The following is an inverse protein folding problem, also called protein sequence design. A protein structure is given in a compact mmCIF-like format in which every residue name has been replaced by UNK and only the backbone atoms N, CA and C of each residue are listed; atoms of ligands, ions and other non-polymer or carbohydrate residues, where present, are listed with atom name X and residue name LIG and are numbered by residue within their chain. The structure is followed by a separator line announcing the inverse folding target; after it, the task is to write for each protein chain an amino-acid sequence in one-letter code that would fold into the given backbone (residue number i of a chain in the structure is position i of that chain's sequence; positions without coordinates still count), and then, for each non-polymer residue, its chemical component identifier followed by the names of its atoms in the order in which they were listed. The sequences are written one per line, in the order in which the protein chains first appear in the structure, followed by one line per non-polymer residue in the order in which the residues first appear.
data_IF_558378657146
#
_entry.id   IF_558378657146
#
_cell.length_a   1.000
_cell.length_b   1.000
_cell.length_c   1.000
_cell.angle_alpha   90.00
_cell.angle_beta   90.00
_cell.angle_gamma   90.00
#
_symmetry.space_group_name_H-M   'P 1'
#
loop_
_entity.id
_entity.type
_entity.pdbx_description
1 polymer ?
#
# COMPACT_ATOMS: atom_id res chain seq x y z
N UNK A 1 -26.59 -4.35 -54.14
CA UNK A 1 -26.25 -3.89 -52.96
C UNK A 1 -27.27 -3.64 -51.92
N UNK A 2 -28.04 -4.40 -51.66
CA UNK A 2 -29.34 -3.97 -50.57
C UNK A 2 -28.55 -2.43 -49.09
N UNK A 3 -28.77 -1.29 -49.21
CA UNK A 3 -28.53 -0.49 -47.97
C UNK A 3 -28.62 -1.12 -46.81
N UNK A 4 -28.14 -0.96 -45.72
CA UNK A 4 -28.58 -1.57 -44.60
C UNK A 4 -29.69 -0.25 -43.66
N UNK A 5 -30.54 -0.98 -43.50
CA UNK A 5 -31.89 -0.23 -42.67
C UNK A 5 -31.03 0.86 -41.98
N UNK A 6 -32.27 1.94 -42.10
CA UNK A 6 -31.83 2.67 -41.04
C UNK A 6 -31.53 2.84 -39.46
N UNK A 7 -32.22 1.60 -38.86
CA UNK A 7 -32.36 1.22 -37.86
C UNK A 7 -31.28 0.48 -37.66
N UNK A 8 -30.85 -0.19 -38.13
CA UNK A 8 -29.25 -0.76 -37.83
C UNK A 8 -28.25 0.45 -38.24
N UNK A 9 -28.25 1.32 -38.70
CA UNK A 9 -27.36 2.34 -38.58
C UNK A 9 -27.54 3.13 -37.29
N UNK A 10 -28.97 3.48 -37.13
CA UNK A 10 -29.21 4.13 -36.11
C UNK A 10 -27.75 3.37 -34.79
N UNK A 11 -28.53 1.77 -34.52
CA UNK A 11 -27.46 0.86 -33.83
C UNK A 11 -26.83 1.11 -33.63
N UNK A 12 -25.52 0.64 -34.72
CA UNK A 12 -24.24 1.13 -34.84
C UNK A 12 -23.59 2.32 -34.23
N UNK A 13 -24.04 3.30 -34.92
CA UNK A 13 -23.95 4.84 -33.88
C UNK A 13 -24.25 4.41 -32.51
N UNK A 14 -25.16 4.21 -32.02
CA UNK A 14 -25.58 3.98 -30.45
C UNK A 14 -24.44 3.51 -29.89
N UNK A 15 -23.93 2.55 -30.41
CA UNK A 15 -22.84 1.38 -29.55
C UNK A 15 -21.76 1.91 -29.63
N UNK A 16 -21.31 2.60 -31.25
CA UNK A 16 -19.95 3.85 -31.01
C UNK A 16 -20.03 4.42 -30.08
N UNK A 17 -20.90 5.41 -30.20
CA UNK A 17 -21.17 6.55 -28.84
C UNK A 17 -21.26 5.75 -27.86
N UNK A 18 -21.83 4.47 -27.01
CA UNK A 18 -21.50 3.81 -25.56
C UNK A 18 -20.01 3.03 -25.72
N UNK A 19 -18.98 2.69 -26.68
CA UNK A 19 -18.13 2.34 -26.45
C UNK A 19 -17.31 3.13 -26.32
N UNK A 20 -16.73 4.53 -26.92
CA UNK A 20 -16.37 5.51 -26.79
C UNK A 20 -16.52 6.25 -25.17
N UNK A 21 -17.74 6.37 -24.84
CA UNK A 21 -17.94 6.56 -23.21
C UNK A 21 -17.32 5.82 -22.36
N UNK A 22 -17.33 4.45 -22.69
CA UNK A 22 -16.96 3.46 -21.49
C UNK A 22 -15.55 3.15 -21.74
N UNK A 23 -14.64 3.55 -22.92
CA UNK A 23 -13.37 3.59 -23.03
C UNK A 23 -12.78 4.72 -22.35
N UNK A 24 -13.28 5.99 -22.40
CA UNK A 24 -13.26 7.45 -21.95
C UNK A 24 -13.24 6.93 -20.02
N UNK A 25 -14.52 6.55 -19.71
CA UNK A 25 -14.78 6.34 -18.55
C UNK A 25 -13.56 5.54 -17.72
N UNK A 26 -12.98 4.07 -18.46
CA UNK A 26 -12.50 3.39 -18.33
C UNK A 26 -10.63 4.17 -18.52
N UNK A 27 -10.30 4.97 -19.29
CA UNK A 27 -9.44 5.66 -19.49
C UNK A 27 -9.07 6.59 -17.66
N UNK A 28 -10.19 7.61 -17.70
CA UNK A 28 -9.78 8.44 -16.85
C UNK A 28 -9.57 7.91 -15.74
N UNK A 29 -10.26 6.79 -15.23
CA UNK A 29 -9.66 6.04 -13.58
C UNK A 29 -8.61 5.44 -13.92
N UNK A 30 -7.99 4.53 -15.21
CA UNK A 30 -6.67 3.94 -15.17
C UNK A 30 -5.43 5.35 -15.09
N UNK A 31 -5.83 6.39 -15.75
CA UNK A 31 -5.23 7.65 -15.97
C UNK A 31 -5.21 8.27 -14.48
N UNK A 32 -6.42 8.42 -13.64
CA UNK A 32 -5.84 8.53 -12.05
C UNK A 32 -5.03 7.80 -11.27
N UNK A 33 -5.17 6.52 -11.24
CA UNK A 33 -4.14 6.08 -10.84
C UNK A 33 -2.71 5.77 -11.41
N UNK A 34 -2.68 6.12 -12.72
CA UNK A 34 -1.42 6.29 -12.73
C UNK A 34 -0.81 7.37 -12.33
N UNK A 35 -1.53 8.40 -12.25
CA UNK A 35 -1.04 9.71 -11.77
C UNK A 35 -0.19 10.17 -10.15
N UNK A 36 -0.92 8.68 -9.47
CA UNK A 36 0.02 8.29 -8.64
C UNK A 36 0.80 7.93 -8.09
N UNK A 37 1.40 6.99 -9.59
CA UNK A 37 2.73 6.02 -9.90
C UNK A 37 3.85 6.89 -9.87
N UNK A 38 3.55 7.83 -10.78
CA UNK A 38 4.64 8.87 -11.21
C UNK A 38 5.35 8.99 -10.50
N UNK A 39 7.06 9.19 -10.45
CA UNK A 39 8.01 9.36 -9.69
C UNK A 39 7.73 10.73 -8.71
N UNK A 40 8.49 10.91 -7.72
CA UNK A 40 8.23 11.86 -7.06
C UNK A 40 9.26 13.10 -7.74
N UNK A 41 9.89 14.32 -6.94
CA UNK A 41 10.45 15.09 -7.49
C UNK A 41 12.16 14.75 -7.48
N UNK A 42 12.49 13.66 -6.79
CA UNK A 42 13.72 12.97 -7.17
C UNK A 42 13.59 11.95 -8.41
N UNK A 43 12.64 11.94 -8.63
CA UNK A 43 13.12 10.33 -9.83
C UNK A 43 12.25 9.43 -9.10
N UNK A 44 12.07 9.13 -8.21
CA UNK A 44 12.03 8.09 -7.82
C UNK A 44 10.40 7.62 -7.13
N UNK A 45 10.02 6.05 -7.54
CA UNK A 45 8.42 6.07 -7.22
C UNK A 45 8.25 5.60 -5.80
N UNK A 46 7.53 5.92 -5.01
CA UNK A 46 7.07 4.95 -3.78
C UNK A 46 7.64 3.93 -3.91
N UNK A 47 6.80 2.87 -4.75
CA UNK A 47 7.57 1.69 -4.29
C UNK A 47 9.13 1.96 -4.93
N UNK A 48 10.16 2.24 -5.47
CA UNK A 48 11.57 2.24 -5.25
C UNK A 48 11.67 2.82 -4.13
N UNK A 49 11.67 3.46 -3.37
CA UNK A 49 11.69 4.14 -1.98
C UNK A 49 11.58 2.80 -0.85
N UNK A 50 10.51 1.94 -1.22
CA UNK A 50 10.47 0.90 0.19
C UNK A 50 11.13 -0.41 -0.82
N UNK A 51 11.68 -0.67 -1.93
CA UNK A 51 13.05 -1.72 -2.34
C UNK A 51 13.81 -0.58 -1.82
N UNK A 52 14.61 -0.09 -1.42
CA UNK A 52 15.13 0.90 -1.48
C UNK A 52 15.55 -0.02 0.43
N UNK A 53 14.97 0.97 1.26
CA UNK A 53 14.11 0.84 2.46
C UNK A 53 14.67 -0.56 2.90
N UNK A 54 14.02 -1.65 2.41
CA UNK A 54 14.12 -2.96 2.38
C UNK A 54 15.50 -3.82 2.04
N UNK A 55 16.16 -3.23 1.35
CA UNK A 55 17.13 -3.80 1.15
C UNK A 55 18.39 -2.81 1.72
N UNK A 56 18.42 -1.44 2.24
CA UNK A 56 19.39 -1.14 3.02
C UNK A 56 19.01 -1.74 4.41
N UNK A 57 17.72 -1.88 4.76
CA UNK A 57 17.69 -2.44 6.19
C UNK A 57 17.65 -4.02 6.36
N UNK A 58 17.68 -4.96 4.82
CA UNK A 58 18.22 -6.30 5.07
C UNK A 58 19.29 -6.93 6.68
N UNK A 59 20.07 -6.35 6.38
CA UNK A 59 21.00 -7.03 7.67
C UNK A 59 20.82 -6.48 8.58
N UNK A 60 20.10 -6.05 9.23
CA UNK A 60 19.68 -5.16 10.57
C UNK A 60 18.59 -6.06 10.79
N UNK A 61 17.59 -7.17 10.01
CA UNK A 61 16.72 -8.22 10.26
C UNK A 61 17.32 -9.15 11.20
N UNK A 62 16.71 -9.60 12.27
CA UNK A 62 16.95 -10.49 13.20
C UNK A 62 15.91 -11.56 13.41
N UNK A 63 16.20 -12.66 13.37
CA UNK A 63 14.96 -13.67 13.01
C UNK A 63 13.67 -13.10 14.39
N UNK A 64 13.67 -12.58 15.52
CA UNK A 64 12.62 -12.05 16.62
C UNK A 64 12.10 -11.31 15.67
N UNK A 65 12.89 -10.23 15.03
CA UNK A 65 12.26 -9.56 14.28
C UNK A 65 11.22 -9.50 12.74
N UNK A 66 12.00 -10.71 12.73
CA UNK A 66 11.42 -11.23 11.22
C UNK A 66 9.72 -11.77 11.54
N UNK A 67 9.78 -12.39 12.79
CA UNK A 67 8.45 -13.19 13.37
C UNK A 67 7.54 -12.27 13.99
N UNK A 68 8.15 -10.87 14.48
CA UNK A 68 7.02 -9.88 15.14
C UNK A 68 6.34 -9.23 13.47
N UNK A 69 6.93 -9.10 12.55
CA UNK A 69 6.64 -8.80 11.33
C UNK A 69 5.74 -9.62 10.49
N UNK A 70 6.01 -10.98 10.79
CA UNK A 70 4.94 -12.09 10.24
C UNK A 70 3.92 -12.01 11.39
N UNK A 71 3.86 -12.04 12.25
CA UNK A 71 2.68 -11.71 13.48
C UNK A 71 1.84 -10.37 13.44
N UNK A 72 2.24 -8.97 13.11
CA UNK A 72 2.05 -7.86 12.74
C UNK A 72 1.27 -8.04 11.72
N UNK A 73 1.48 -8.88 10.51
CA UNK A 73 0.38 -9.00 9.29
C UNK A 73 -0.34 -10.41 8.74
N UNK A 74 -0.21 -11.39 10.20
CA UNK A 74 -1.32 -12.30 10.29
C UNK A 74 -3.02 -11.76 10.50
N UNK A 75 -3.47 -10.73 10.96
CA UNK A 75 -4.55 -10.19 10.65
C UNK A 75 -5.34 -9.86 8.88
N UNK A 76 -3.92 -9.68 8.19
CA UNK A 76 -4.15 -8.74 6.89
C UNK A 76 -4.74 -9.89 5.94
N UNK A 77 -5.69 -10.22 5.03
CA UNK A 77 -5.96 -11.41 4.61
C UNK A 77 -5.19 -12.26 3.33
N UNK A 78 -4.95 -13.22 2.78
CA UNK A 78 -3.83 -13.90 2.48
C UNK A 78 -3.39 -13.12 0.96
N UNK A 79 -4.83 -12.62 -0.08
CA UNK A 79 -4.28 -11.93 -0.95
C UNK A 79 -3.52 -10.88 -1.22
N UNK A 80 -3.17 -9.65 0.54
CA UNK A 80 -2.50 -8.88 0.46
C UNK A 80 -1.71 -8.70 1.24
N UNK A 81 -1.37 -10.05 2.16
CA UNK A 81 -0.33 -10.11 2.65
C UNK A 81 1.24 -9.66 2.37
N UNK A 82 1.29 -10.27 1.01
CA UNK A 82 2.50 -9.92 1.42
C UNK A 82 3.15 -8.45 0.59
N UNK A 83 2.19 -7.69 -0.34
CA UNK A 83 1.97 -6.43 -0.36
C UNK A 83 2.11 -5.50 0.99
N UNK A 84 0.90 -5.75 1.88
CA UNK A 84 1.09 -5.01 3.43
C UNK A 84 2.52 -5.26 4.09
N UNK A 85 3.38 -7.08 4.16
CA UNK A 85 4.12 -7.11 4.34
C UNK A 85 5.66 -6.29 3.98
N UNK A 86 5.22 -6.32 2.77
CA UNK A 86 6.62 -5.22 2.29
C UNK A 86 6.39 -3.78 2.30
N UNK A 87 5.46 -3.25 2.75
CA UNK A 87 4.80 -1.58 2.85
C UNK A 87 5.60 -1.44 4.13
N UNK A 88 5.19 -2.77 5.28
CA UNK A 88 5.51 -2.55 6.58
C UNK A 88 6.90 -2.72 6.98
N UNK A 89 7.48 -3.29 6.10
CA UNK A 89 8.80 -4.49 6.18
C UNK A 89 9.45 -2.41 5.77
N UNK A 90 9.34 -2.54 4.65
CA UNK A 90 9.97 -0.86 4.12
C UNK A 90 10.41 0.12 5.07
N UNK A 91 9.03 0.73 5.60
CA UNK A 91 8.63 1.31 6.99
C UNK A 91 9.80 1.25 7.78
N UNK A 92 9.12 -0.03 8.18
CA UNK A 92 10.55 -0.31 9.76
C UNK A 92 11.71 -0.20 9.44
N UNK A 93 12.54 -0.55 8.33
CA UNK A 93 13.72 -0.48 7.66
C UNK A 93 14.32 0.66 7.18
N UNK A 94 13.46 1.86 7.32
CA UNK A 94 13.30 3.52 7.14
C UNK A 94 13.66 4.00 8.46
N UNK A 95 12.77 3.57 9.36
CA UNK A 95 13.05 3.99 10.74
C UNK A 95 14.02 3.38 11.45
N UNK A 96 14.39 2.59 11.19
CA UNK A 96 15.86 1.66 12.09
C UNK A 96 17.16 1.91 11.37
N UNK A 97 17.10 2.52 9.72
CA UNK A 97 18.32 2.72 9.09
C UNK A 97 18.26 4.45 9.89
N UNK A 98 17.09 5.02 9.85
CA UNK A 98 17.31 6.47 10.28
C UNK A 98 17.38 6.34 11.75
N UNK A 99 17.15 5.31 12.89
CA UNK A 99 17.49 5.93 14.11
C UNK A 99 18.78 5.68 14.39
N UNK A 100 19.54 4.97 13.61
CA UNK A 100 21.34 4.39 13.72
C UNK A 100 21.18 3.57 14.72
N UNK A 101 20.68 3.16 14.96
CA UNK A 101 20.30 1.68 15.60
C UNK A 101 21.34 0.26 14.68
N UNK A 102 22.01 -0.50 15.22
CA UNK A 102 22.93 -1.65 14.07
C UNK A 102 21.46 -2.75 14.13
N UNK A 103 20.44 -2.71 14.51
CA UNK A 103 19.64 -4.06 14.29
C UNK A 103 18.04 -3.55 14.50
N UNK A 104 17.17 -4.61 13.82
CA UNK A 104 15.61 -4.31 13.92
C UNK A 104 14.76 -3.89 15.23
N UNK A 105 15.01 -3.57 16.25
CA UNK A 105 14.35 -3.44 17.71
C UNK A 105 12.47 -3.68 17.62
N UNK A 106 12.26 -3.96 18.31
CA UNK A 106 10.70 -4.17 18.57
C UNK A 106 9.89 -3.22 18.43
N UNK A 107 10.65 -2.03 18.92
CA UNK A 107 10.34 -0.85 19.22
C UNK A 107 10.02 -0.10 17.43
N UNK A 108 10.98 -0.10 16.56
CA UNK A 108 10.84 -0.13 15.00
C UNK A 108 9.85 -0.85 14.57
N UNK A 109 9.68 -1.77 15.05
CA UNK A 109 8.37 -2.84 14.33
C UNK A 109 7.57 -2.10 14.95
N UNK A 110 6.89 -1.68 15.92
CA UNK A 110 5.81 -1.65 16.26
C UNK A 110 5.34 -0.06 15.87
N UNK A 111 6.82 0.77 15.75
CA UNK A 111 6.08 1.89 15.45
C UNK A 111 5.78 2.21 13.40
N UNK A 112 6.91 1.04 13.21
CA UNK A 112 6.59 1.23 11.42
C UNK A 112 5.03 0.53 11.06
N UNK A 113 4.75 -0.27 11.99
CA UNK A 113 3.29 -0.74 11.46
C UNK A 113 2.24 -0.21 11.77
N UNK A 114 2.24 1.07 12.78
CA UNK A 114 1.25 1.97 12.80
C UNK A 114 1.55 3.04 11.51
N UNK A 115 2.89 3.64 11.83
CA UNK A 115 3.40 4.09 9.94
C UNK A 115 2.65 3.99 9.15
N UNK A 116 3.08 2.59 8.90
CA UNK A 116 2.68 2.15 7.05
C UNK A 116 1.14 1.96 6.87
N UNK A 117 0.11 1.67 8.05
CA UNK A 117 -1.04 1.67 8.40
C UNK A 117 -1.67 2.97 7.94
N UNK A 118 -2.90 2.69 7.02
CA UNK A 118 -3.50 3.63 6.30
C UNK A 118 -4.58 4.20 7.81
N UNK A 119 -5.07 5.37 7.28
CA UNK A 119 -5.70 5.51 8.85
C UNK A 119 -7.31 5.38 9.16
N UNK A 120 -8.00 4.85 7.82
CA UNK A 120 -8.84 4.48 7.59
C UNK A 120 -8.89 2.91 8.38
N UNK A 121 -7.79 2.34 8.66
CA UNK A 121 -7.56 0.56 9.05
C UNK A 121 -7.43 0.86 10.20
N UNK A 122 -6.96 2.18 11.20
CA UNK A 122 -6.73 2.31 12.99
C UNK A 122 -7.24 1.59 13.82
N UNK A 123 -8.73 1.28 13.77
CA UNK A 123 -9.42 0.66 14.22
C UNK A 123 -8.96 -1.00 14.46
N UNK A 124 -8.94 -1.83 13.09
CA UNK A 124 -8.48 -3.23 13.02
C UNK A 124 -6.93 -2.94 14.06
N UNK A 125 -5.95 -2.27 13.80
CA UNK A 125 -4.66 -1.65 14.11
C UNK A 125 -4.66 -2.10 15.35
N UNK A 126 -5.64 -1.33 16.33
CA UNK A 126 -5.60 -0.75 18.23
C UNK A 126 -6.16 -2.02 18.22
N UNK A 127 -7.11 -2.55 18.06
CA UNK A 127 -7.50 -3.89 18.08
C UNK A 127 -6.85 -5.56 18.10
N UNK A 128 -5.85 -5.27 17.18
CA UNK A 128 -5.01 -6.26 17.00
C UNK A 128 -4.17 -6.09 18.39
N UNK A 129 -3.08 -4.86 18.38
CA UNK A 129 -2.36 -4.25 19.55
C UNK A 129 -2.97 -4.93 20.85
N UNK A 130 -4.40 -4.27 21.27
CA UNK A 130 -4.86 -4.87 22.31
C UNK A 130 -5.30 -6.25 22.42
N UNK A 131 -5.58 -6.75 21.00
CA UNK A 131 -5.17 -8.58 21.57
C UNK A 131 -4.55 -9.20 21.94
N UNK A 132 -2.99 -8.68 21.34
CA UNK A 132 -1.86 -9.12 21.20
C UNK A 132 -1.14 -8.69 22.88
N UNK A 133 -1.63 -7.93 23.48
CA UNK A 133 -0.81 -6.80 24.53
C UNK A 133 0.63 -6.07 24.63
N UNK A 134 0.15 -5.71 23.19
CA UNK A 134 1.36 -5.06 22.87
C UNK A 134 1.11 -3.45 23.33
N UNK A 135 1.92 -2.99 24.37
CA UNK A 135 1.87 -1.55 24.63
C UNK A 135 2.24 -0.58 23.25
N UNK A 136 1.35 -0.12 23.25
CA UNK A 136 1.18 1.47 21.92
C UNK A 136 1.15 2.78 22.27
N UNK A 137 0.96 2.83 23.88
CA UNK A 137 1.19 4.18 24.50
C UNK A 137 2.15 4.93 23.68
N UNK A 138 3.40 4.68 23.97
CA UNK A 138 4.14 6.02 23.40
C UNK A 138 3.87 6.45 21.94
N UNK A 139 3.27 5.60 20.98
CA UNK A 139 2.69 5.71 20.10
C UNK A 139 1.39 6.33 19.33
N UNK A 140 0.68 6.66 20.85
CA UNK A 140 -0.78 6.95 20.66
C UNK A 140 -0.65 8.32 19.79
N UNK A 141 0.41 8.96 20.06
CA UNK A 141 0.05 10.30 19.06
C UNK A 141 0.51 10.36 17.83
N UNK A 142 1.00 9.04 17.23
CA UNK A 142 0.74 8.72 15.84
C UNK A 142 -0.59 8.57 15.37
N UNK A 143 -1.28 8.01 15.73
CA UNK A 143 -2.72 7.27 15.82
C UNK A 143 -3.94 8.70 15.45
N UNK A 144 -3.59 9.64 16.35
CA UNK A 144 -4.30 11.32 16.35
C UNK A 144 -3.99 11.93 14.95
N UNK A 145 -3.10 11.72 14.19
CA UNK A 145 -2.84 12.72 12.80
C UNK A 145 -3.51 11.97 12.03
#
# INVERSE_FOLDING_TARGET
MKAASDEFMFFIIFWGIVLVGLMAIGGFFMFRKFLKVLPKRDGKSKLDWQNYWVERSRPMWTEESKALLDELVSPVPGAFRDIAKHTIAAKIGEIAVESGEPHVTRAHCIEGYIRATPRRDYRSLVSFLEKKQIDYTPYKHLLNR
#
